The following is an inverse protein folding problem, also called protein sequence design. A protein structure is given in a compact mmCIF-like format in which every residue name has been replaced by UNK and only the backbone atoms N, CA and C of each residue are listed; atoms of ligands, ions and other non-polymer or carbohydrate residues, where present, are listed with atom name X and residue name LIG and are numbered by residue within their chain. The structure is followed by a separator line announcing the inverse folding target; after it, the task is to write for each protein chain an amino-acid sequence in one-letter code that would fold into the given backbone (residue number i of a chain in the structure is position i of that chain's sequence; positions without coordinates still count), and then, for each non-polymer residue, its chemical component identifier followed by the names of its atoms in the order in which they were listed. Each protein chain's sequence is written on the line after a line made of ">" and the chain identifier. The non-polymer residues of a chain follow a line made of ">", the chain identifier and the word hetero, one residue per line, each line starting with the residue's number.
data_IF_905120488654
#
_entry.id   IF_905120488654
#
_cell.length_a   1.000
_cell.length_b   1.000
_cell.length_c   1.000
_cell.angle_alpha   90.00
_cell.angle_beta   90.00
_cell.angle_gamma   90.00
#
_symmetry.space_group_name_H-M   'P 1'
#
loop_
_entity.id
_entity.type
_entity.pdbx_description
1 polymer ?
#
# COMPACT_ATOMS: atom_id res chain seq x y z
N UNK A 1 -24.01 8.03 9.76
CA UNK A 1 -23.31 6.43 10.43
C UNK A 1 -24.09 5.65 9.52
N UNK A 2 -23.57 5.25 8.28
CA UNK A 2 -24.20 4.35 7.10
C UNK A 2 -23.67 3.77 6.04
N UNK A 3 -22.82 5.12 5.14
CA UNK A 3 -21.88 4.35 3.90
C UNK A 3 -20.73 3.94 4.19
N UNK A 4 -19.77 4.80 5.11
CA UNK A 4 -18.55 3.76 5.37
C UNK A 4 -18.30 2.64 5.83
N UNK A 5 -19.28 1.74 6.64
CA UNK A 5 -19.60 0.90 7.43
C UNK A 5 -19.91 -0.44 6.36
N UNK A 6 -20.59 -0.11 5.93
CA UNK A 6 -20.99 -0.94 4.91
C UNK A 6 -20.25 -1.52 3.37
N UNK A 7 -19.32 -0.51 3.43
CA UNK A 7 -18.81 0.00 1.89
C UNK A 7 -17.25 -1.06 2.22
N UNK A 8 -16.70 -1.09 4.35
CA UNK A 8 -15.74 -1.77 4.87
C UNK A 8 -16.11 -3.27 4.89
N UNK A 9 -17.21 -3.55 4.78
CA UNK A 9 -18.00 -5.07 4.57
C UNK A 9 -18.02 -5.90 3.55
N UNK A 10 -18.21 -4.87 2.39
CA UNK A 10 -18.34 -5.12 1.34
C UNK A 10 -16.59 -5.61 1.03
N UNK A 11 -15.79 -4.53 0.94
CA UNK A 11 -14.36 -4.88 0.95
C UNK A 11 -13.79 -5.92 1.70
N UNK A 12 -14.01 -6.05 3.36
CA UNK A 12 -13.25 -7.11 3.97
C UNK A 12 -14.20 -8.99 3.12
N UNK A 13 -15.27 -8.82 2.77
CA UNK A 13 -15.49 -9.89 1.99
C UNK A 13 -15.11 -10.08 0.97
N UNK A 14 -14.99 -9.41 -0.20
CA UNK A 14 -14.37 -9.36 -1.34
C UNK A 14 -12.91 -9.93 -1.32
N UNK A 15 -11.88 -9.34 -0.03
CA UNK A 15 -10.37 -10.05 0.60
C UNK A 15 -10.59 -11.19 1.30
N UNK A 16 -11.70 -11.50 1.43
CA UNK A 16 -11.85 -13.00 1.95
C UNK A 16 -11.38 -12.80 3.68
N UNK A 17 -11.29 -11.52 4.11
CA UNK A 17 -11.68 -10.96 5.52
C UNK A 17 -12.45 -11.02 6.39
N UNK A 18 -12.31 -11.37 7.63
CA UNK A 18 -13.34 -11.11 8.48
C UNK A 18 -12.46 -10.01 10.00
N UNK A 19 -12.89 -9.20 9.28
CA UNK A 19 -12.19 -7.91 10.30
C UNK A 19 -12.97 -7.77 11.82
N UNK A 20 -12.29 -7.85 12.86
CA UNK A 20 -12.71 -7.37 14.14
C UNK A 20 -13.52 -6.13 13.82
N UNK A 21 -14.42 -5.54 15.01
CA UNK A 21 -15.08 -4.33 15.22
C UNK A 21 -13.92 -3.06 15.72
N UNK A 22 -12.90 -3.88 16.04
CA UNK A 22 -11.55 -2.91 16.42
C UNK A 22 -10.68 -2.91 15.34
N UNK A 23 -10.54 -3.42 14.42
CA UNK A 23 -9.57 -3.09 12.79
C UNK A 23 -10.65 -2.43 12.05
N UNK A 24 -12.32 -2.27 12.14
CA UNK A 24 -13.27 -1.67 11.36
C UNK A 24 -12.89 -0.13 12.50
N UNK A 25 -13.00 -0.11 12.95
CA UNK A 25 -12.95 1.65 13.94
C UNK A 25 -11.58 2.07 14.01
N UNK A 26 -10.57 1.30 13.89
CA UNK A 26 -9.11 1.48 13.77
C UNK A 26 -9.45 2.28 11.70
N UNK A 27 -9.73 1.61 11.23
CA UNK A 27 -10.06 2.29 9.59
C UNK A 27 -11.14 3.25 9.80
N UNK A 28 -11.74 3.51 10.24
CA UNK A 28 -12.83 4.60 10.31
C UNK A 28 -11.65 5.51 11.06
N UNK A 29 -11.36 5.61 12.12
CA UNK A 29 -10.32 6.80 12.72
C UNK A 29 -8.76 7.50 12.18
N UNK A 30 -8.45 6.31 10.85
CA UNK A 30 -7.38 6.74 10.12
C UNK A 30 -8.00 7.41 9.20
N UNK A 31 -8.91 7.25 8.43
CA UNK A 31 -10.26 7.96 7.76
C UNK A 31 -10.22 9.31 8.10
N UNK A 32 -10.82 9.28 9.46
CA UNK A 32 -11.39 10.89 10.32
C UNK A 32 -9.78 11.66 10.16
N UNK A 33 -8.50 10.88 10.62
CA UNK A 33 -7.49 11.71 10.66
C UNK A 33 -7.00 12.18 9.21
N UNK A 34 -7.36 11.52 7.94
CA UNK A 34 -6.68 11.60 6.96
C UNK A 34 -7.60 13.04 6.84
N UNK A 35 -8.57 13.32 6.83
CA UNK A 35 -9.40 14.58 6.45
C UNK A 35 -9.23 15.41 6.81
N UNK A 36 -8.95 15.32 8.85
CA UNK A 36 -8.92 16.67 9.69
C UNK A 36 -7.46 17.11 9.76
N UNK A 37 -6.16 15.79 9.59
CA UNK A 37 -5.05 16.47 10.19
C UNK A 37 -4.17 16.06 9.13
N UNK A 38 -4.11 15.40 8.11
CA UNK A 38 -3.35 14.86 6.80
C UNK A 38 -3.15 15.84 6.02
N UNK A 39 -4.88 16.65 5.50
CA UNK A 39 -5.09 17.54 4.24
C UNK A 39 -4.65 18.51 5.03
N UNK A 40 -5.43 19.15 6.67
CA UNK A 40 -4.54 20.66 7.18
C UNK A 40 -3.40 20.43 7.26
N UNK A 41 -1.95 19.57 7.19
CA UNK A 41 -0.98 19.18 7.56
C UNK A 41 -0.22 19.19 6.11
N UNK A 42 -0.88 19.70 4.58
CA UNK A 42 -0.38 19.07 3.37
C UNK A 42 -0.11 18.03 3.14
N UNK A 43 -0.14 16.88 3.85
CA UNK A 43 0.27 15.47 3.67
C UNK A 43 -0.67 14.48 1.98
N UNK A 44 -1.95 15.35 2.70
CA UNK A 44 -2.77 15.09 1.04
C UNK A 44 -3.67 16.31 0.41
N UNK A 45 -3.91 16.27 -0.87
CA UNK A 45 -4.36 17.29 -1.44
C UNK A 45 -5.79 18.08 -0.68
N UNK A 46 -6.10 18.76 -0.39
CA UNK A 46 -7.68 19.49 0.03
C UNK A 46 -8.65 18.94 -0.79
N UNK A 47 -8.55 18.83 -2.35
CA UNK A 47 -9.47 18.53 -3.11
C UNK A 47 -9.78 16.83 -2.79
N UNK A 48 -8.78 16.19 -2.26
CA UNK A 48 -8.99 14.98 -2.32
C UNK A 48 -10.06 14.13 -1.17
N UNK A 49 -10.44 15.61 -0.25
CA UNK A 49 -11.49 15.01 1.18
C UNK A 49 -12.64 13.89 0.37
N UNK A 50 -13.60 14.60 -0.57
CA UNK A 50 -14.30 13.67 -0.83
C UNK A 50 -14.10 12.29 -1.89
N UNK A 51 -13.03 11.93 -1.96
CA UNK A 51 -12.85 10.86 -2.17
C UNK A 51 -11.68 9.61 -1.07
N UNK A 52 -11.16 10.43 -0.11
CA UNK A 52 -10.64 9.70 0.98
C UNK A 52 -10.49 8.43 1.14
N UNK A 53 -12.58 7.77 1.05
CA UNK A 53 -12.89 6.72 1.44
C UNK A 53 -12.33 5.41 -0.20
N UNK A 54 -12.79 5.91 -1.27
CA UNK A 54 -12.09 5.05 -2.50
C UNK A 54 -11.22 5.08 -2.45
N UNK A 55 -10.49 6.69 -2.83
CA UNK A 55 -9.29 6.31 -3.83
C UNK A 55 -7.65 6.72 -2.35
N UNK A 56 -8.29 6.26 -1.01
CA UNK A 56 -7.37 6.15 -0.18
C UNK A 56 -7.07 5.15 0.97
N UNK A 57 -8.46 4.65 1.85
CA UNK A 57 -8.69 3.77 2.16
C UNK A 57 -8.88 2.00 1.06
N UNK A 58 -10.10 2.14 0.35
CA UNK A 58 -10.12 1.15 -0.55
C UNK A 58 -8.85 0.74 -1.55
N UNK A 59 -8.36 1.38 -2.02
CA UNK A 59 -7.14 1.36 -2.76
C UNK A 59 -5.79 1.11 -2.08
N UNK A 60 -6.20 1.46 -0.70
CA UNK A 60 -5.01 0.98 0.24
C UNK A 60 -5.22 -0.72 0.48
N UNK A 61 -6.75 -0.85 0.66
CA UNK A 61 -6.60 -2.49 1.02
C UNK A 61 -6.98 -3.10 -0.01
N UNK A 62 -7.03 -2.69 -1.29
CA UNK A 62 -6.87 -3.40 -2.56
C UNK A 62 -6.04 -3.97 -2.73
N UNK A 63 -4.53 -3.41 -2.24
CA UNK A 63 -2.71 -3.95 -2.09
C UNK A 63 -3.79 -5.57 -1.22
N UNK A 64 -4.21 -6.06 -0.48
CA UNK A 64 -3.91 -7.02 0.25
C UNK A 64 -4.61 -8.44 -0.88
N UNK A 65 -4.98 -7.83 -1.71
CA UNK A 65 -5.51 -9.11 -2.65
C UNK A 65 -4.25 -9.60 -3.74
N UNK A 66 -3.48 -8.68 -3.63
CA UNK A 66 -2.04 -9.19 -3.88
C UNK A 66 -1.00 -9.90 -3.47
N UNK A 67 -1.58 -9.76 -1.70
CA UNK A 67 -0.96 -10.38 -0.79
C UNK A 67 -1.01 -11.54 -0.14
N UNK A 68 -0.13 -12.65 -0.24
CA UNK A 68 -0.35 -14.02 0.14
C UNK A 68 -0.49 -13.99 2.22
N UNK A 69 -1.75 -14.90 2.43
CA UNK A 69 -1.83 -14.71 3.78
C UNK A 69 -0.49 -14.97 4.52
N UNK A 70 0.58 -15.94 4.14
CA UNK A 70 1.59 -16.77 4.85
C UNK A 70 2.46 -15.28 4.51
N UNK A 71 2.74 -13.96 4.24
CA UNK A 71 3.71 -13.05 4.01
C UNK A 71 3.81 -12.08 5.39
N UNK A 72 5.20 -12.48 5.81
CA UNK A 72 5.11 -12.20 7.55
C UNK A 72 5.66 -10.45 7.04
N UNK A 73 6.07 -9.85 5.79
CA UNK A 73 6.87 -8.49 6.02
C UNK A 73 6.74 -8.05 4.78
N UNK A 74 6.73 -6.65 5.11
CA UNK A 74 6.20 -5.63 3.80
C UNK A 74 6.78 -3.93 3.78
N UNK A 75 7.14 -3.85 3.24
CA UNK A 75 7.97 -2.51 3.24
C UNK A 75 6.87 -1.53 1.97
N UNK A 76 6.64 -0.51 2.36
CA UNK A 76 5.94 0.74 1.84
C UNK A 76 7.09 1.86 1.59
N UNK A 77 7.04 1.61 0.17
CA UNK A 77 8.24 2.76 -0.19
C UNK A 77 7.90 4.19 -0.58
N UNK A 78 7.97 4.93 0.05
CA UNK A 78 7.72 6.44 -0.33
C UNK A 78 5.93 6.79 0.32
N UNK A 79 6.29 5.65 1.70
CA UNK A 79 4.38 5.61 2.21
C UNK A 79 3.95 6.95 2.48
N UNK A 80 4.67 8.17 2.78
CA UNK A 80 3.85 9.88 2.93
C UNK A 80 3.59 9.57 4.22
N UNK A 81 1.99 9.93 4.20
CA UNK A 81 0.60 10.18 5.62
C UNK A 81 0.57 8.23 6.04
N UNK A 82 1.15 7.50 4.91
CA UNK A 82 0.96 5.89 5.79
C UNK A 82 -0.41 5.68 4.56
N UNK A 83 0.08 5.88 3.36
CA UNK A 83 -0.73 5.03 2.50
C UNK A 83 0.00 4.43 1.53
N UNK A 84 0.09 3.18 1.37
CA UNK A 84 -1.29 2.18 1.61
C UNK A 84 -0.72 1.15 2.86
N UNK A 85 0.51 1.79 3.47
CA UNK A 85 0.87 0.74 4.70
C UNK A 85 -0.01 0.92 6.03
N UNK A 86 -0.58 1.95 6.90
CA UNK A 86 -1.19 2.08 7.87
C UNK A 86 -2.87 1.09 7.60
N UNK A 87 -3.71 0.95 6.36
CA UNK A 87 -4.61 0.22 6.02
C UNK A 87 -4.13 -1.23 6.13
N UNK A 88 -2.83 -1.49 5.66
CA UNK A 88 -2.93 -2.68 4.98
C UNK A 88 -2.31 -3.42 6.62
N UNK A 89 -1.79 -2.52 7.24
CA UNK A 89 -1.11 -2.74 8.45
C UNK A 89 -2.70 -3.57 9.83
N UNK A 90 -3.58 -2.16 9.32
CA UNK A 90 -4.72 -2.81 10.37
C UNK A 90 -5.41 -4.05 10.20
N UNK A 91 -6.12 -4.32 8.17
CA UNK A 91 -6.49 -5.38 8.22
C UNK A 91 -5.45 -6.53 8.44
N UNK A 92 -4.43 -6.74 8.44
CA UNK A 92 -3.26 -7.90 8.62
C UNK A 92 -2.23 -7.80 10.03
N UNK A 93 -3.00 -7.80 10.98
CA UNK A 93 -2.02 -7.14 12.20
C UNK A 93 -0.95 -8.28 11.96
N UNK A 94 -1.15 -9.56 11.55
CA UNK A 94 0.21 -10.38 11.81
C UNK A 94 1.36 -9.82 10.82
N UNK A 95 0.82 -9.29 9.71
CA UNK A 95 2.08 -8.61 8.86
C UNK A 95 2.87 -7.28 9.63
N UNK A 96 3.71 -7.93 9.44
CA UNK A 96 5.23 -6.80 9.79
C UNK A 96 5.68 -5.50 8.94
N UNK A 97 4.42 -4.55 8.66
CA UNK A 97 4.90 -3.43 8.00
C UNK A 97 5.84 -2.65 8.47
N UNK A 98 6.96 -2.12 7.75
CA UNK A 98 7.88 -1.04 7.25
C UNK A 98 7.24 0.11 6.70
N UNK A 99 7.27 1.49 7.12
CA UNK A 99 6.76 2.75 6.01
C UNK A 99 7.70 3.64 6.13
N UNK A 100 8.76 3.41 4.75
CA UNK A 100 10.01 3.87 4.27
C UNK A 100 9.77 5.71 3.61
N UNK A 101 10.16 6.16 3.80
CA UNK A 101 10.05 7.71 3.43
C UNK A 101 11.44 8.76 3.77
N UNK A 102 11.87 9.37 2.92
CA UNK A 102 13.03 10.09 2.75
C UNK A 102 12.34 11.44 3.60
N UNK A 103 11.32 11.97 3.74
CA UNK A 103 10.87 13.28 4.20
C UNK A 103 10.65 12.61 5.64
N UNK A 104 11.29 14.03 6.40
CA UNK A 104 11.39 13.56 7.73
C UNK A 104 9.93 14.21 8.27
N UNK A 105 9.51 15.46 7.76
CA UNK A 105 7.93 15.82 7.45
C UNK A 105 6.96 14.95 7.96
N UNK A 106 7.08 14.23 6.64
CA UNK A 106 5.97 12.94 6.34
C UNK A 106 6.05 11.60 7.29
N UNK A 107 7.08 11.53 7.41
CA UNK A 107 6.93 10.31 8.70
C UNK A 107 6.56 10.53 9.95
N UNK A 108 7.02 11.80 10.55
CA UNK A 108 6.70 12.52 11.18
C UNK A 108 5.06 12.56 11.68
N UNK A 109 4.26 13.14 10.56
CA UNK A 109 3.39 12.96 10.56
C UNK A 109 2.30 11.57 10.46
N UNK A 110 3.35 10.95 10.32
CA UNK A 110 2.47 9.32 9.86
C UNK A 110 2.78 8.69 11.60
N UNK A 111 4.31 8.98 12.35
CA UNK A 111 4.32 8.51 13.37
C UNK A 111 2.92 9.07 14.30
N UNK A 112 2.36 10.38 14.17
CA UNK A 112 1.12 10.62 14.67
C UNK A 112 0.04 9.74 14.53
N UNK A 113 -0.35 9.67 13.40
CA UNK A 113 -1.52 8.79 12.63
C UNK A 113 -1.25 7.20 13.71
N UNK A 114 0.11 6.76 13.42
CA UNK A 114 0.47 5.59 14.27
C UNK A 114 0.26 5.08 16.11
N UNK A 115 0.60 6.66 16.37
CA UNK A 115 0.11 6.94 17.74
C UNK A 115 -1.35 6.84 18.55
N UNK A 116 -2.06 7.30 17.43
CA UNK A 116 -3.18 7.91 17.47
C UNK A 116 -4.03 6.50 17.48
N UNK A 117 -3.43 5.46 16.38
CA UNK A 117 -4.35 4.09 15.92
C UNK A 117 -3.79 3.23 16.90
N UNK A 118 -2.77 3.10 17.71
CA UNK A 118 -1.99 2.40 18.69
C UNK A 118 -1.53 0.89 17.73
N UNK A 119 -0.88 0.92 16.62
CA UNK A 119 -0.61 -0.09 16.10
C UNK A 119 0.93 -0.22 16.29
N UNK A 120 1.08 -1.35 16.22
CA UNK A 120 2.53 -2.07 17.41
C UNK A 120 3.31 -2.99 15.59
N UNK A 121 2.08 -3.56 15.01
CA UNK A 121 3.29 -4.00 13.72
C UNK A 121 3.78 -3.23 12.89
N UNK A 122 3.69 -1.43 13.02
CA UNK A 122 3.99 -0.81 11.80
C UNK A 122 4.92 -0.07 12.47
N UNK A 123 6.53 -0.22 11.88
CA UNK A 123 7.47 0.79 12.13
C UNK A 123 7.46 1.98 10.74
N UNK A 124 8.34 3.21 10.82
CA UNK A 124 8.88 4.14 10.34
C UNK A 124 10.37 3.78 10.01
N UNK A 125 10.48 4.23 8.24
CA UNK A 125 11.89 4.09 8.41
C UNK A 125 12.39 5.66 7.84
N UNK A 126 12.87 6.66 8.38
CA UNK A 126 12.87 7.90 7.59
C UNK A 126 14.56 7.79 6.97
N UNK A 127 14.15 7.39 5.78
CA UNK A 127 15.73 7.15 4.47
C UNK A 127 15.64 7.08 3.39
N UNK A 128 16.12 7.71 2.67
CA UNK A 128 16.26 7.17 1.22
C UNK A 128 16.50 5.51 1.01
N UNK A 129 16.12 5.02 -0.23
CA UNK A 129 15.91 3.57 -0.70
C UNK A 129 17.21 3.25 -0.71
N UNK A 130 17.98 3.77 -1.49
CA UNK A 130 19.41 3.49 -1.37
C UNK A 130 20.38 3.12 -0.53
N UNK A 131 19.72 3.49 1.00
CA UNK A 131 20.34 3.50 2.16
C UNK A 131 19.97 2.66 2.87
N UNK A 132 18.69 1.92 2.56
CA UNK A 132 17.96 0.49 3.51
C UNK A 132 18.96 -0.96 3.10
N UNK A 133 19.10 -1.60 4.30
CA UNK A 133 20.18 -2.71 3.65
C UNK A 133 18.88 -4.23 3.96
N UNK A 134 17.84 -3.52 4.80
CA UNK A 134 17.19 -4.89 5.20
C UNK A 134 16.30 -5.30 3.85
N UNK A 135 15.81 -6.12 3.94
CA UNK A 135 14.99 -7.17 2.83
C UNK A 135 13.76 -7.70 3.18
N UNK A 136 12.40 -7.39 2.42
CA UNK A 136 11.14 -7.51 2.85
C UNK A 136 10.06 -8.77 1.71
N UNK A 137 9.35 -9.59 2.29
CA UNK A 137 8.92 -10.15 1.36
C UNK A 137 8.05 -9.56 0.32
N UNK A 138 7.22 -8.55 0.72
CA UNK A 138 6.65 -7.40 -0.61
C UNK A 138 7.36 -6.30 -0.14
N UNK A 139 7.02 -5.37 -1.32
CA UNK A 139 7.43 -4.12 -1.61
C UNK A 139 6.30 -3.52 -2.14
N UNK A 140 5.90 -2.38 -1.72
CA UNK A 140 4.81 -1.41 -2.26
C UNK A 140 5.21 -0.11 -2.55
N UNK A 141 4.73 0.18 -3.80
CA UNK A 141 5.02 1.49 -4.41
C UNK A 141 3.35 2.22 -4.78
N UNK A 142 3.23 3.43 -4.35
CA UNK A 142 1.77 4.26 -5.07
C UNK A 142 2.28 5.77 -4.71
N UNK A 143 2.25 6.06 -6.30
CA UNK A 143 2.67 7.32 -6.61
C UNK A 143 3.96 7.71 -6.12
N UNK A 144 4.87 7.16 -5.32
CA UNK A 144 6.08 7.77 -4.58
C UNK A 144 7.77 7.57 -5.78
N UNK A 145 7.55 5.87 -6.48
CA UNK A 145 8.57 6.39 -7.70
C UNK A 145 8.39 6.02 -9.36
N UNK A 146 8.76 6.63 -10.57
CA UNK A 146 8.74 6.15 -11.56
C UNK A 146 9.02 4.64 -11.51
N UNK A 147 8.45 3.86 -12.29
CA UNK A 147 8.60 2.51 -12.70
C UNK A 147 10.01 1.64 -12.89
N UNK A 148 11.07 2.56 -13.65
CA UNK A 148 12.38 1.95 -13.74
C UNK A 148 12.98 2.30 -12.07
N UNK A 149 12.69 3.52 -11.62
CA UNK A 149 13.43 3.39 -9.61
C UNK A 149 12.67 2.41 -9.02
N UNK A 150 11.12 2.36 -9.30
CA UNK A 150 10.42 1.50 -8.36
C UNK A 150 10.86 -0.14 -8.21
N UNK A 151 11.09 -1.02 -9.97
CA UNK A 151 11.87 -1.38 -10.18
C UNK A 151 13.35 -2.00 -9.38
N UNK A 152 14.18 -1.28 -9.20
CA UNK A 152 15.62 -1.33 -8.76
C UNK A 152 15.24 -1.14 -7.00
N UNK A 153 14.48 -0.23 -6.53
CA UNK A 153 13.91 -0.39 -5.71
C UNK A 153 13.57 -1.98 -4.85
N UNK A 154 12.75 -2.30 -5.79
CA UNK A 154 12.18 -3.59 -5.46
C UNK A 154 13.38 -4.61 -5.57
N UNK A 155 14.49 -5.08 -6.44
CA UNK A 155 15.50 -5.52 -6.72
C UNK A 155 16.64 -5.36 -5.47
N UNK A 156 16.02 -4.42 -4.66
CA UNK A 156 17.17 -3.60 -3.57
C UNK A 156 16.38 -4.62 -2.19
N UNK A 157 14.82 -4.34 -2.40
CA UNK A 157 14.48 -4.26 -0.82
C UNK A 157 13.55 -5.61 -0.94
N UNK A 158 13.68 -6.46 -1.72
CA UNK A 158 12.83 -7.66 -1.83
C UNK A 158 13.35 -9.01 -1.83
N UNK A 159 13.21 -10.07 -0.89
CA UNK A 159 13.88 -11.29 -1.06
C UNK A 159 13.58 -11.59 -2.37
N UNK A 160 14.44 -13.04 -2.51
CA UNK A 160 14.80 -13.36 -4.11
C UNK A 160 13.48 -14.36 -4.46
N UNK A 161 12.44 -14.82 -3.65
CA UNK A 161 10.76 -15.21 -3.86
C UNK A 161 9.86 -13.94 -4.08
N UNK A 162 10.17 -12.63 -3.69
CA UNK A 162 9.78 -11.88 -2.97
C UNK A 162 8.63 -10.86 -4.15
N UNK A 163 7.91 -10.48 -3.97
CA UNK A 163 7.16 -9.52 -4.74
C UNK A 163 7.13 -8.18 -4.82
N UNK A 164 7.32 -7.38 -6.05
CA UNK A 164 6.94 -5.56 -5.64
C UNK A 164 5.60 -5.62 -6.49
N UNK A 165 4.39 -4.55 -5.67
CA UNK A 165 3.02 -4.54 -5.86
C UNK A 165 3.40 -2.73 -6.69
N UNK A 166 3.37 -2.91 -8.00
CA UNK A 166 3.08 -1.25 -7.84
C UNK A 166 1.82 -0.65 -8.48
N UNK A 167 1.11 0.25 -7.84
CA UNK A 167 -0.56 1.14 -7.85
C UNK A 167 0.01 1.51 -9.42
N UNK A 168 -0.74 1.07 -10.61
CA UNK A 168 -0.75 1.28 -11.91
C UNK A 168 -1.42 2.55 -12.30
N UNK A 169 -2.96 2.25 -12.75
CA UNK A 169 -3.73 2.75 -12.85
C UNK A 169 -5.23 2.62 -12.04
N UNK A 170 -6.26 3.87 -12.71
CA UNK A 170 -7.91 3.24 -11.71
C UNK A 170 -8.16 3.68 -13.27
N UNK A 171 -7.70 3.74 -14.86
CA UNK A 171 -8.67 4.01 -15.53
C UNK A 171 -9.26 2.94 -15.98
N UNK A 172 -10.05 2.39 -16.55
CA UNK A 172 -10.65 1.59 -17.38
C UNK A 172 -9.98 0.65 -18.17
N UNK A 173 -9.84 1.22 -18.78
CA UNK A 173 -8.10 0.54 -19.98
C UNK A 173 -6.74 1.38 -19.84
N UNK A 174 -6.14 0.80 -18.71
CA UNK A 174 -4.30 1.32 -18.90
C UNK A 174 -3.23 1.78 -19.59
N UNK A 175 -2.66 2.31 -19.78
CA UNK A 175 -1.83 2.20 -20.77
C UNK A 175 -0.66 0.79 -20.39
N UNK A 176 -0.31 0.14 -21.23
CA UNK A 176 0.93 -1.25 -21.17
C UNK A 176 1.74 -0.51 -20.31
N UNK A 177 2.41 -1.42 -19.20
CA UNK A 177 3.60 -0.95 -18.62
C UNK A 177 4.76 -0.92 -19.85
N UNK A 178 5.72 -0.24 -19.35
CA UNK A 178 7.53 -0.58 -20.15
C UNK A 178 7.41 -1.71 -20.27
N UNK A 179 8.70 -2.52 -21.25
CA UNK A 179 9.07 -3.62 -21.04
C UNK A 179 9.74 -3.83 -19.81
N UNK A 180 9.86 -4.95 -18.74
CA UNK A 180 10.44 -5.11 -17.93
C UNK A 180 11.91 -5.24 -17.62
N UNK A 181 12.90 -4.71 -17.40
CA UNK A 181 14.40 -4.92 -17.33
C UNK A 181 14.91 -6.11 -17.43
N UNK A 182 15.75 -7.05 -17.53
CA UNK A 182 16.32 -8.29 -17.48
C UNK A 182 16.27 -8.85 -16.41
N UNK A 183 16.11 -10.11 -16.07
CA UNK A 183 15.96 -10.76 -15.22
C UNK A 183 13.99 -9.96 -14.12
N UNK A 184 13.32 -9.42 -14.69
CA UNK A 184 12.46 -9.15 -13.95
C UNK A 184 11.07 -9.59 -14.97
N UNK A 185 9.77 -9.78 -14.23
CA UNK A 185 8.85 -10.03 -15.06
C UNK A 185 7.50 -9.30 -14.36
N UNK A 186 6.76 -8.27 -15.41
CA UNK A 186 6.21 -7.50 -14.89
C UNK A 186 4.58 -7.97 -15.47
N UNK A 187 3.77 -8.22 -14.37
CA UNK A 187 2.32 -8.62 -14.82
C UNK A 187 1.53 -7.79 -14.41
N UNK A 188 0.60 -7.44 -15.36
CA UNK A 188 -0.35 -6.27 -15.17
C UNK A 188 -1.69 -7.10 -14.43
N UNK A 189 -2.26 -7.01 -13.44
CA UNK A 189 -3.23 -7.36 -13.20
C UNK A 189 -4.50 -6.01 -12.54
N UNK A 190 -5.46 -6.16 -12.75
CA UNK A 190 -7.03 -5.62 -12.56
C UNK A 190 -7.97 -6.54 -11.28
N UNK A 191 -7.57 -5.23 -9.98
CA UNK A 191 -8.78 -5.88 -8.90
C UNK A 191 -9.86 -4.98 -8.52
N UNK A 192 -10.54 -5.55 -7.85
CA UNK A 192 -11.79 -4.95 -7.26
C UNK A 192 -13.01 -4.78 -8.09
N UNK A 193 -12.86 -5.28 -9.70
CA UNK A 193 -14.15 -4.82 -10.35
C UNK A 193 -15.54 -5.75 -9.36
N UNK A 194 -16.58 -4.54 -9.39
CA UNK A 194 -18.07 -4.67 -8.97
C UNK A 194 -17.82 -4.51 -7.17
N UNK A 195 -16.57 -4.47 -6.25
CA UNK A 195 -16.37 -4.07 -5.57
C UNK A 195 -15.94 -2.15 -5.17
N UNK A 196 -15.03 -2.02 -5.91
CA UNK A 196 -14.57 -0.60 -5.98
C UNK A 196 -15.07 0.39 -6.72
N UNK A 197 -15.36 1.79 -6.63
CA UNK A 197 -15.56 2.52 -7.50
C UNK A 197 -15.55 2.04 -9.00
N UNK A 198 -14.10 1.76 -9.56
CA UNK A 198 -13.34 1.51 -10.71
C UNK A 198 -12.48 0.58 -10.38
N UNK A 199 -12.27 -0.47 -11.34
CA UNK A 199 -11.05 -1.41 -11.03
C UNK A 199 -9.98 -0.88 -10.37
N UNK A 200 -8.86 -1.45 -9.70
CA UNK A 200 -7.59 -0.84 -9.64
C UNK A 200 -6.74 -1.96 -10.31
N UNK A 201 -5.82 -1.13 -11.16
CA UNK A 201 -4.50 -1.96 -11.73
C UNK A 201 -3.41 -1.66 -11.31
N UNK A 202 -2.91 -3.23 -11.16
CA UNK A 202 -1.50 -3.24 -10.48
C UNK A 202 -0.51 -3.95 -11.30
N UNK A 203 0.78 -3.24 -11.14
CA UNK A 203 2.07 -4.03 -11.78
C UNK A 203 2.66 -5.01 -10.88
N UNK A 204 2.45 -6.10 -10.82
CA UNK A 204 3.24 -6.99 -9.97
C UNK A 204 4.49 -7.34 -10.70
N UNK A 205 5.65 -6.94 -10.00
CA UNK A 205 7.19 -7.17 -10.32
C UNK A 205 7.45 -8.23 -9.41
N UNK A 206 7.97 -9.10 -10.27
CA UNK A 206 9.00 -10.45 -10.05
C UNK A 206 10.18 -10.93 -10.93
N UNK A 207 10.92 -11.33 -9.99
CA UNK A 207 12.51 -12.01 -10.51
C UNK A 207 11.83 -13.24 -11.37
N UNK A 208 12.49 -13.20 -12.78
CA UNK A 208 12.73 -14.27 -13.22
C UNK A 208 13.14 -15.31 -12.54
N UNK A 209 12.97 -16.37 -12.81
CA UNK A 209 13.52 -17.85 -12.14
C UNK A 209 14.61 -17.76 -13.52
N UNK A 210 16.03 -17.92 -12.58
CA UNK A 210 17.10 -18.45 -12.93
C UNK A 210 16.88 -19.88 -14.03
N UNK A 211 16.73 -19.87 -15.06
CA UNK A 211 16.77 -21.30 -15.47
C UNK A 211 18.56 -21.51 -15.40
N UNK A 212 18.52 -22.37 -14.17
CA UNK A 212 19.81 -22.63 -14.18
C UNK A 212 20.38 -23.77 -15.37
N UNK A 213 21.31 -23.53 -16.08
CA UNK A 213 21.81 -24.30 -17.51
C UNK A 213 23.10 -25.23 -16.38
#
# INVERSE_FOLDING_TARGET
>A
MTSSENDLDRIARWLGADWSEDQRTQLGRFQQWLLEEAIAAGGIGPDEAPRIFDRHIADSLAFLSLVDASTPTLVDVGSGVGLPAIPIAIARPELLVTMLDRSERRTQLARRALRILLLENVRTLTKDVTQVREVFAVSTFRGSLPIAAATGAFERLTVDQGMGIFAWSRLQQPKSPPDPPPNTIFTLVSKGAGVLDSPAWFLRIQRSEHSGS
#
